data_IF_758128094402
#
_entry.id   IF_758128094402
#
_cell.length_a   1.000
_cell.length_b   1.000
_cell.length_c   1.000
_cell.angle_alpha   90.00
_cell.angle_beta   90.00
_cell.angle_gamma   90.00
#
_symmetry.space_group_name_H-M   'P 1'
#
loop_
_entity.id
_entity.type
_entity.pdbx_description
1 polymer ?
#
# COMPACT_ATOMS: atom_id res chain seq x y z
N UNK A 1 -3.33 5.08 8.27
CA UNK A 1 -2.15 5.22 8.56
C UNK A 1 -1.66 6.56 7.76
N UNK A 2 -2.35 7.48 7.40
CA UNK A 2 -1.77 8.72 6.11
C UNK A 2 -1.88 9.82 6.75
N UNK A 3 -2.57 10.18 7.97
CA UNK A 3 -2.84 11.77 8.71
C UNK A 3 -1.58 11.94 8.84
N UNK A 4 -0.41 11.33 9.78
CA UNK A 4 1.13 12.05 9.93
C UNK A 4 1.64 12.60 8.43
N UNK A 5 1.36 11.99 7.33
CA UNK A 5 2.20 12.55 6.19
C UNK A 5 1.49 14.05 5.35
N UNK A 6 0.55 13.81 5.88
CA UNK A 6 -0.85 15.22 5.61
C UNK A 6 -0.72 16.04 6.97
N UNK A 7 -0.53 15.96 8.10
CA UNK A 7 -0.38 16.88 9.19
C UNK A 7 1.24 17.38 8.87
N UNK A 8 2.40 16.50 8.83
CA UNK A 8 3.36 16.75 8.55
C UNK A 8 4.11 18.13 7.43
N UNK A 9 3.33 17.52 6.78
CA UNK A 9 3.32 18.60 5.30
C UNK A 9 2.90 19.77 5.89
N UNK A 10 1.27 20.34 6.13
CA UNK A 10 1.10 21.45 6.43
C UNK A 10 1.77 21.99 7.71
N UNK A 11 2.29 21.53 8.80
CA UNK A 11 3.46 22.17 9.88
C UNK A 11 4.35 22.59 9.72
N UNK A 12 4.86 21.83 8.31
CA UNK A 12 6.25 22.14 7.88
C UNK A 12 6.17 23.40 6.84
N UNK A 13 4.90 23.21 6.33
CA UNK A 13 5.04 24.19 5.11
C UNK A 13 3.96 24.90 5.23
N UNK A 14 2.88 25.05 5.56
CA UNK A 14 1.91 26.05 5.84
C UNK A 14 0.95 25.19 4.76
N UNK A 15 0.53 24.74 3.64
CA UNK A 15 0.28 24.28 2.44
C UNK A 15 0.35 22.88 2.33
N UNK A 16 -0.33 22.53 1.13
CA UNK A 16 -0.32 21.31 0.77
C UNK A 16 0.24 20.70 -0.93
N UNK A 17 1.47 20.26 -0.25
CA UNK A 17 2.47 19.97 -1.06
C UNK A 17 1.53 18.48 -2.28
N UNK A 18 1.31 18.94 -3.84
CA UNK A 18 1.21 17.85 -4.10
C UNK A 18 1.95 16.55 -4.57
N UNK A 19 3.02 16.39 -4.20
CA UNK A 19 3.74 15.51 -4.10
C UNK A 19 3.33 14.37 -2.93
N UNK A 20 3.59 15.39 -1.51
CA UNK A 20 2.92 14.68 -0.20
C UNK A 20 1.33 13.93 -0.29
N UNK A 21 0.43 14.65 -1.12
CA UNK A 21 -0.70 14.51 -1.47
C UNK A 21 -0.70 12.95 -2.26
N UNK A 22 -0.46 12.73 -3.31
CA UNK A 22 0.19 12.19 -4.20
C UNK A 22 0.83 10.35 -3.09
N UNK A 23 2.00 10.97 -2.41
CA UNK A 23 2.07 9.85 -1.59
C UNK A 23 1.00 9.09 -0.78
N UNK A 24 0.11 10.34 -0.12
CA UNK A 24 -1.20 9.98 0.52
C UNK A 24 -1.62 9.12 0.08
N UNK A 25 -2.51 9.59 -0.87
CA UNK A 25 -3.05 8.66 -1.52
C UNK A 25 -2.23 7.21 -1.67
N UNK A 26 -1.39 7.12 -1.94
CA UNK A 26 -0.65 5.69 -2.43
C UNK A 26 -0.80 4.52 -1.27
N UNK A 27 -0.15 5.52 0.04
CA UNK A 27 0.26 4.82 1.46
C UNK A 27 -1.44 4.54 2.14
N UNK A 28 -2.27 5.32 1.56
CA UNK A 28 -3.94 4.80 1.82
C UNK A 28 -4.25 3.97 1.07
N UNK A 29 -4.62 3.93 0.46
CA UNK A 29 -4.87 2.60 -0.61
C UNK A 29 -4.49 1.86 -0.64
N UNK A 30 -2.74 1.50 -0.32
CA UNK A 30 -2.21 0.29 -0.37
C UNK A 30 -2.65 -0.22 1.26
N UNK A 31 -2.47 0.57 2.46
CA UNK A 31 -2.74 0.32 3.78
C UNK A 31 -3.91 -0.22 3.93
N UNK A 32 -5.11 0.06 3.13
CA UNK A 32 -6.86 -0.31 3.33
C UNK A 32 -6.53 -1.56 2.43
N UNK A 33 -5.77 -1.79 1.40
CA UNK A 33 -6.02 -2.97 0.70
C UNK A 33 -5.36 -4.52 1.47
N UNK A 34 -4.04 -3.94 2.17
CA UNK A 34 -3.20 -4.56 3.46
C UNK A 34 -4.26 -4.73 4.67
N UNK A 35 -5.29 -4.20 5.44
CA UNK A 35 -6.13 -4.16 5.85
C UNK A 35 -7.44 -5.29 5.84
N UNK A 36 -8.05 -5.14 4.76
CA UNK A 36 -9.08 -6.10 4.56
C UNK A 36 -8.26 -7.76 4.22
N UNK A 37 -6.27 -7.75 3.73
CA UNK A 37 -6.14 -8.57 3.71
C UNK A 37 -6.03 -9.60 5.17
N UNK A 38 -5.76 -8.74 5.97
CA UNK A 38 -5.87 -8.77 7.53
C UNK A 38 -6.81 -9.25 8.18
N UNK A 39 -7.82 -8.85 7.36
CA UNK A 39 -9.39 -9.16 7.94
C UNK A 39 -9.58 -10.62 7.61
N UNK A 40 -9.74 -10.83 6.06
CA UNK A 40 -9.51 -12.60 5.35
C UNK A 40 -8.49 -13.58 5.68
N UNK A 41 -7.28 -13.05 6.30
CA UNK A 41 -6.14 -14.21 7.25
C UNK A 41 -6.82 -14.30 8.56
N UNK A 42 -7.58 -13.37 9.35
CA UNK A 42 -7.69 -13.56 10.70
C UNK A 42 -9.29 -14.01 10.91
N UNK A 43 -10.03 -13.86 9.82
CA UNK A 43 -11.34 -14.46 9.85
C UNK A 43 -11.60 -15.82 10.57
N UNK A 44 -11.10 -16.24 10.32
CA UNK A 44 -12.05 -17.62 11.53
C UNK A 44 -11.70 -17.59 12.80
N UNK A 45 -10.57 -16.72 13.17
CA UNK A 45 -10.96 -16.50 14.58
C UNK A 45 -11.10 -15.33 14.85
N UNK A 46 -11.58 -14.59 14.22
CA UNK A 46 -12.63 -13.29 14.62
C UNK A 46 -14.06 -13.51 14.34
N UNK A 47 -14.53 -14.56 13.57
CA UNK A 47 -15.83 -14.88 13.63
C UNK A 47 -16.29 -15.47 14.69
N UNK A 48 -15.11 -16.11 14.70
CA UNK A 48 -15.33 -17.94 15.82
C UNK A 48 -15.04 -17.41 17.31
N UNK A 49 -14.81 -16.54 17.85
CA UNK A 49 -13.80 -16.11 19.17
C UNK A 49 -14.76 -14.63 19.63
N UNK A 50 -15.18 -14.11 18.43
CA UNK A 50 -14.73 -12.46 18.71
C UNK A 50 -16.31 -11.49 18.02
N UNK A 51 -17.48 -12.53 17.82
CA UNK A 51 -18.20 -11.88 16.97
C UNK A 51 -18.53 -11.10 15.92
N UNK A 52 -17.07 -10.43 15.72
CA UNK A 52 -16.67 -9.28 14.54
C UNK A 52 -17.76 -9.16 13.43
N UNK A 53 -18.55 -8.27 13.30
CA UNK A 53 -19.13 -8.23 11.81
C UNK A 53 -18.16 -7.10 10.94
N UNK A 54 -17.37 -7.45 10.60
CA UNK A 54 -16.24 -6.80 9.77
C UNK A 54 -16.68 -6.61 7.89
N UNK A 55 -15.85 -5.82 7.39
CA UNK A 55 -16.07 -5.90 5.96
C UNK A 55 -16.87 -7.13 5.15
N UNK A 56 -15.12 -8.04 6.03
CA UNK A 56 -16.10 -9.62 5.45
C UNK A 56 -17.21 -10.35 5.96
N UNK A 57 -17.82 -9.99 6.90
CA UNK A 57 -18.82 -10.25 7.34
C UNK A 57 -19.99 -9.99 6.30
N UNK A 58 -20.12 -8.49 5.84
CA UNK A 58 -21.33 -8.39 4.81
C UNK A 58 -20.97 -8.65 3.46
N UNK A 59 -19.77 -8.99 2.82
CA UNK A 59 -19.11 -9.09 1.55
C UNK A 59 -18.29 -10.15 0.77
N UNK A 60 -18.47 -11.16 2.33
CA UNK A 60 -17.75 -12.06 1.95
C UNK A 60 -16.00 -12.21 1.01
N UNK A 61 -15.11 -13.63 1.25
CA UNK A 61 -14.21 -13.71 1.65
C UNK A 61 -13.53 -13.30 -0.54
N UNK A 62 -14.50 -13.05 -1.39
CA UNK A 62 -13.92 -13.82 -3.00
C UNK A 62 -14.29 -12.13 -3.24
N UNK A 63 -15.19 -11.39 -2.71
CA UNK A 63 -15.25 -9.63 -2.97
C UNK A 63 -14.68 -8.82 -2.25
N UNK A 64 -14.37 -9.19 -0.90
CA UNK A 64 -13.14 -8.70 -0.43
C UNK A 64 -11.97 -8.93 -0.63
N UNK A 65 -11.37 -9.65 -1.71
CA UNK A 65 -9.78 -10.04 -2.01
C UNK A 65 -9.84 -9.26 -3.62
N UNK A 66 -11.40 -9.28 -4.19
CA UNK A 66 -11.23 -8.05 -5.41
C UNK A 66 -11.02 -7.00 -5.17
N UNK A 67 -11.92 -6.29 -3.84
CA UNK A 67 -11.55 -4.94 -3.56
C UNK A 67 -10.21 -4.64 -2.88
N UNK A 68 -9.58 -5.57 -2.02
CA UNK A 68 -8.05 -5.36 -2.06
C UNK A 68 -7.28 -5.44 -3.20
N UNK A 69 -7.45 -6.51 -4.45
CA UNK A 69 -7.00 -5.93 -5.39
C UNK A 69 -7.22 -4.98 -6.21
N UNK A 70 -8.64 -4.54 -6.41
CA UNK A 70 -8.72 -3.04 -7.26
C UNK A 70 -7.48 -2.05 -6.32
N UNK A 71 -7.69 -2.03 -5.03
CA UNK A 71 -7.02 -1.03 -4.30
C UNK A 71 -5.43 -0.70 -4.53
N UNK A 72 -4.69 -2.08 -4.63
CA UNK A 72 -3.57 -1.79 -4.59
C UNK A 72 -2.96 -1.76 -6.09
N UNK A 73 -4.05 -1.93 -7.08
CA UNK A 73 -3.72 -2.01 -8.65
C UNK A 73 -3.96 -0.10 -8.69
N UNK A 74 -4.62 0.35 -8.03
CA UNK A 74 -5.14 1.96 -8.22
C UNK A 74 -3.83 2.43 -7.41
N UNK A 75 -3.33 1.51 -6.04
CA UNK A 75 -1.96 2.49 -5.89
C UNK A 75 -0.68 2.22 -6.60
N UNK A 76 -0.90 1.36 -7.48
CA UNK A 76 0.54 0.75 -8.45
C UNK A 76 0.34 1.65 -9.77
N UNK A 77 -1.06 2.28 -10.45
CA UNK A 77 -1.43 2.90 -10.98
C UNK A 77 -0.76 4.66 -10.64
N UNK A 78 -1.07 5.49 -9.53
CA UNK A 78 -0.78 6.31 -8.67
C UNK A 78 0.66 6.01 -8.73
N UNK A 79 1.66 5.60 -8.30
CA UNK A 79 3.31 5.14 -8.08
C UNK A 79 3.99 5.39 -9.62
N UNK A 80 3.23 4.57 -10.45
CA UNK A 80 3.89 4.93 -12.10
C UNK A 80 3.30 6.37 -12.49
N UNK A 81 2.02 6.49 -11.84
CA UNK A 81 1.83 8.08 -12.35
C UNK A 81 2.74 9.38 -12.04
N UNK A 82 3.24 9.16 -10.61
CA UNK A 82 4.52 9.89 -9.87
C UNK A 82 5.70 9.79 -10.77
N UNK A 83 5.72 8.56 -11.24
CA UNK A 83 7.87 8.60 -12.04
C UNK A 83 7.29 9.30 -13.10
N UNK A 84 6.50 9.55 -13.71
CA UNK A 84 6.05 10.03 -15.21
C UNK A 84 5.89 11.88 -15.03
N UNK A 85 5.31 11.86 -14.21
CA UNK A 85 4.84 13.43 -14.41
C UNK A 85 5.17 14.25 -13.32
N UNK A 86 5.30 13.76 -11.72
CA UNK A 86 6.08 14.45 -10.48
C UNK A 86 6.96 14.65 -10.11
N UNK A 87 7.85 15.95 -10.45
CA UNK A 87 8.58 15.71 -9.35
C UNK A 87 8.79 16.23 -7.65
N UNK A 88 9.95 15.10 -6.75
CA UNK A 88 10.56 14.77 -7.15
C UNK A 88 11.05 13.28 -7.62
N UNK A 89 10.03 12.72 -7.86
CA UNK A 89 9.92 10.92 -8.25
C UNK A 89 9.90 10.77 -9.82
N UNK A 90 9.97 12.06 -10.83
CA UNK A 90 10.02 12.25 -12.37
C UNK A 90 11.57 11.32 -13.07
N UNK A 91 11.42 10.18 -13.32
CA UNK A 91 12.67 9.70 -14.12
C UNK A 91 13.47 9.48 -12.93
N UNK A 92 13.21 9.37 -11.48
CA UNK A 92 13.86 9.13 -10.83
C UNK A 92 14.52 7.58 -10.71
N UNK A 93 15.61 7.11 -10.53
CA UNK A 93 15.82 5.97 -10.32
C UNK A 93 15.85 5.41 -8.82
N UNK A 94 16.29 6.13 -8.00
CA UNK A 94 15.70 6.02 -6.44
C UNK A 94 14.76 6.13 -6.29
N UNK A 95 14.08 6.48 -6.81
CA UNK A 95 12.24 6.15 -6.45
C UNK A 95 11.65 5.09 -7.16
N UNK A 96 11.55 4.51 -8.74
CA UNK A 96 11.63 3.91 -9.33
C UNK A 96 11.29 1.92 -9.42
N UNK A 97 12.73 1.96 -9.05
CA UNK A 97 13.49 0.64 -8.43
C UNK A 97 13.13 -0.16 -7.32
N UNK A 98 13.29 0.74 -6.17
CA UNK A 98 12.35 0.06 -4.62
C UNK A 98 10.88 0.13 -4.90
N UNK A 99 10.16 1.48 -5.55
CA UNK A 99 8.68 1.20 -5.87
C UNK A 99 8.94 -0.04 -6.79
N UNK A 100 8.88 -0.49 -7.77
CA UNK A 100 8.82 -1.17 -8.40
C UNK A 100 8.86 -2.53 -7.69
N UNK A 101 9.91 -2.67 -6.66
CA UNK A 101 10.01 -4.39 -5.99
C UNK A 101 8.59 -4.20 -5.03
N UNK A 102 8.24 -2.97 -4.84
CA UNK A 102 6.94 -3.06 -3.66
C UNK A 102 5.53 -3.72 -4.48
N UNK A 103 5.54 -2.74 -5.67
CA UNK A 103 4.09 -2.92 -6.52
C UNK A 103 4.29 -4.30 -7.02
N UNK A 104 5.36 -4.78 -7.34
CA UNK A 104 5.56 -5.89 -7.86
C UNK A 104 5.41 -6.70 -6.93
N UNK A 105 5.53 -6.72 -5.62
CA UNK A 105 5.25 -8.06 -4.42
C UNK A 105 3.68 -7.76 -4.20
N UNK A 106 3.37 -6.48 -4.01
CA UNK A 106 1.64 -6.21 -3.78
C UNK A 106 0.84 -7.01 -4.25
N UNK A 107 1.09 -6.68 -5.76
CA UNK A 107 0.41 -7.27 -6.74
C UNK A 107 0.62 -8.91 -6.91
N UNK A 108 1.81 -9.31 -6.01
CA UNK A 108 1.98 -10.74 -6.15
C UNK A 108 1.08 -11.28 -4.84
N UNK A 109 0.99 -10.65 -3.81
CA UNK A 109 0.32 -11.02 -2.80
C UNK A 109 -1.11 -10.82 -2.94
N UNK A 110 -1.42 -9.83 -3.92
CA UNK A 110 -3.05 -9.60 -4.21
C UNK A 110 -3.71 -10.74 -4.58
N UNK A 111 -2.89 -11.35 -5.85
CA UNK A 111 -3.51 -12.36 -6.77
C UNK A 111 -3.31 -13.79 -5.98
N UNK A 112 -2.31 -13.81 -5.02
CA UNK A 112 -2.53 -14.88 -4.60
C UNK A 112 -4.05 -15.01 -3.03
N UNK A 113 -4.41 -13.93 -3.00
CA UNK A 113 -5.37 -13.71 -2.25
C UNK A 113 -6.78 -13.52 -3.37
N UNK A 114 -6.34 -13.35 -4.23
CA UNK A 114 -7.71 -13.79 -5.28
C UNK A 114 -8.05 -15.23 -5.42
N UNK A 115 -6.85 -15.74 -5.82
CA UNK A 115 -6.91 -17.63 -6.10
C UNK A 115 -7.31 -17.84 -4.89
N UNK A 116 -7.33 -17.40 -3.86
CA UNK A 116 -7.75 -17.60 -1.94
C UNK A 116 -6.94 -18.73 -1.99
N UNK A 117 -5.66 -18.36 -1.91
CA UNK A 117 -4.48 -19.31 -1.66
C UNK A 117 -4.81 -19.57 -0.01
N UNK A 118 -5.06 -20.76 0.65
CA UNK A 118 -5.20 -20.97 2.23
C UNK A 118 -4.58 -21.82 2.82
N UNK A 119 -3.06 -21.26 2.38
CA UNK A 119 -1.85 -21.20 2.94
C UNK A 119 -1.42 -20.70 4.05
N UNK A 120 -0.78 -21.71 5.63
CA UNK A 120 -0.70 -20.56 6.16
C UNK A 120 0.74 -20.28 6.13
N UNK A 121 1.71 -21.02 5.65
CA UNK A 121 3.15 -19.77 5.32
C UNK A 121 3.08 -19.02 3.87
N UNK A 122 2.19 -18.78 3.13
CA UNK A 122 1.45 -17.76 2.32
C UNK A 122 1.04 -16.82 2.93
N UNK A 123 0.04 -16.78 4.08
CA UNK A 123 -0.21 -15.80 4.68
C UNK A 123 0.73 -15.40 5.88
N UNK A 124 1.11 -15.97 6.41
CA UNK A 124 2.43 -15.21 7.27
C UNK A 124 3.32 -14.45 6.26
N UNK A 125 3.85 -15.27 4.71
CA UNK A 125 4.32 -14.41 4.34
C UNK A 125 4.19 -13.39 3.50
N UNK A 126 2.62 -13.29 3.41
CA UNK A 126 2.12 -11.72 2.80
C UNK A 126 2.29 -11.00 3.44
N UNK A 127 1.95 -11.02 5.46
CA UNK A 127 1.94 -10.02 6.16
C UNK A 127 3.04 -9.64 6.31
N UNK A 128 4.64 -10.51 6.56
CA UNK A 128 5.86 -9.90 6.67
C UNK A 128 6.03 -8.93 5.22
N UNK A 129 5.91 -9.68 4.00
CA UNK A 129 6.57 -9.15 2.98
C UNK A 129 5.62 -7.66 2.23
N UNK A 130 4.20 -7.60 2.87
CA UNK A 130 3.83 -6.68 2.98
C UNK A 130 4.19 -5.28 3.40
N UNK A 131 4.60 -5.78 4.68
CA UNK A 131 5.31 -4.75 6.12
C UNK A 131 6.61 -4.32 5.49
N UNK A 132 7.06 -5.06 5.14
CA UNK A 132 9.05 -4.69 4.67
C UNK A 132 8.88 -4.04 3.74
N UNK A 133 8.05 -4.31 2.23
CA UNK A 133 8.07 -3.58 0.97
C UNK A 133 7.49 -2.02 1.13
N UNK A 134 6.56 -2.25 1.96
CA UNK A 134 5.28 -0.59 2.46
C UNK A 134 6.62 0.12 3.22
N UNK A 135 7.37 -0.25 4.31
CA UNK A 135 8.59 0.40 4.54
C UNK A 135 9.73 0.96 3.80
N UNK A 136 9.87 0.04 2.67
CA UNK A 136 10.70 0.23 1.57
C UNK A 136 10.64 1.35 1.04
N UNK A 137 9.40 1.06 0.51
CA UNK A 137 8.83 2.62 -0.31
C UNK A 137 8.52 3.82 0.46
N UNK A 138 8.24 4.15 1.78
CA UNK A 138 8.43 4.89 2.33
C UNK A 138 9.56 5.99 2.67
N UNK A 139 10.64 4.76 2.66
CA UNK A 139 12.09 4.65 2.38
C UNK A 139 12.38 5.72 1.46
N UNK A 140 11.63 4.83 0.04
CA UNK A 140 12.17 5.17 -1.09
C UNK A 140 11.67 6.74 -1.35
N UNK A 141 10.45 7.46 -1.54
CA UNK A 141 10.02 8.39 -1.18
C UNK A 141 10.80 9.40 -0.66
N UNK A 142 11.45 9.39 0.59
CA UNK A 142 12.36 9.96 1.39
C UNK A 142 13.87 10.06 0.75
N UNK A 143 14.34 9.42 0.03
CA UNK A 143 15.27 8.89 -0.41
C UNK A 143 15.57 10.02 -1.68
N UNK A 144 14.22 9.53 -2.33
CA UNK A 144 14.10 10.38 -3.60
C UNK A 144 14.16 11.44 -3.25
N UNK A 145 13.33 12.51 -2.44
CA UNK A 145 13.18 13.72 -2.06
C UNK A 145 14.37 14.33 -1.81
N UNK A 146 15.65 13.87 -0.82
CA UNK A 146 16.56 13.99 -0.37
C UNK A 146 17.86 13.94 -1.55
N UNK A 147 18.01 12.98 -1.98
CA UNK A 147 18.80 13.08 -3.25
C UNK A 147 18.20 13.53 -4.75
N UNK A 148 17.24 14.56 -4.68
CA UNK A 148 16.19 15.28 -6.13
C UNK A 148 17.50 16.76 -6.23
N UNK A 149 18.34 16.26 -6.57
CA UNK A 149 19.37 17.54 -6.89
C UNK A 149 18.87 18.69 -8.03
N UNK A 150 18.11 19.22 -7.78
CA UNK A 150 17.46 20.39 -8.91
C UNK A 150 18.68 20.59 -9.87
N UNK A 151 18.76 20.19 -10.90
CA UNK A 151 20.00 20.21 -11.80
C UNK A 151 19.04 21.18 -12.96
#
# INVERSE_FOLDING_TARGET
MVIPFVYGDFVVTNSFHISIVLISITIFLAGVAREIHGMIRDYKGDEKARGSRNLLFHVGKARASQLAAILYAEAVLVSIYMFFFYAPFAFNLVYIVPIAITDVTLLYISYGFLVQKKSREFYSFSRNASLAVMALSVLAFLAAALLYVRI
#
